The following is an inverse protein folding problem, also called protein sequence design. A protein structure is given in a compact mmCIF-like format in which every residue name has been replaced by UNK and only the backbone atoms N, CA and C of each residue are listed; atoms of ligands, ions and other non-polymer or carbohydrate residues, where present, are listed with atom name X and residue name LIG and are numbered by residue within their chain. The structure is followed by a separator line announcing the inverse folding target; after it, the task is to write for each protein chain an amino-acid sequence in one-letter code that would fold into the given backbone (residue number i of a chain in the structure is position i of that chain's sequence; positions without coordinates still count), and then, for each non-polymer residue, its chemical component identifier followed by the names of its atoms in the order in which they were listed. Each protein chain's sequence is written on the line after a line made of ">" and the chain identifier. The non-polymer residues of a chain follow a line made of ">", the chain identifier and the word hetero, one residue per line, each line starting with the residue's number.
data_IF_884855401289
#
_entry.id   IF_884855401289
#
_cell.length_a   1.000
_cell.length_b   1.000
_cell.length_c   1.000
_cell.angle_alpha   90.00
_cell.angle_beta   90.00
_cell.angle_gamma   90.00
#
_symmetry.space_group_name_H-M   'P 1'
#
loop_
_entity.id
_entity.type
_entity.pdbx_description
1 polymer ?
#
# COMPACT_ATOMS: atom_id res chain seq x y z
N UNK A 1 -19.33 -8.45 -5.14
CA UNK A 1 -19.11 -7.62 -3.40
C UNK A 1 -19.01 -6.16 -4.29
N UNK A 2 -19.37 -5.12 -3.60
CA UNK A 2 -19.54 -3.75 -4.16
C UNK A 2 -18.19 -2.89 -3.61
N UNK A 3 -17.34 -2.44 -4.25
CA UNK A 3 -16.24 -2.02 -4.39
C UNK A 3 -16.56 -0.80 -3.92
N UNK A 4 -16.36 -0.57 -2.80
CA UNK A 4 -16.66 0.96 -2.36
C UNK A 4 -15.84 1.69 -2.77
N UNK A 5 -16.07 2.58 -3.84
CA UNK A 5 -15.43 3.52 -4.65
C UNK A 5 -14.53 4.91 -3.67
N UNK A 6 -13.42 4.70 -3.84
CA UNK A 6 -13.05 5.89 -3.15
C UNK A 6 -13.70 7.35 -3.47
N UNK A 7 -14.34 8.36 -2.51
CA UNK A 7 -14.95 9.67 -2.73
C UNK A 7 -14.10 10.37 -3.92
N UNK A 8 -14.62 11.47 -4.27
CA UNK A 8 -13.95 12.44 -5.44
C UNK A 8 -13.21 13.33 -4.17
N UNK A 9 -13.19 13.54 -3.25
CA UNK A 9 -12.04 14.37 -2.10
C UNK A 9 -11.41 13.32 -1.69
N UNK A 10 -11.08 12.26 -1.65
CA UNK A 10 -10.12 10.84 -1.44
C UNK A 10 -9.06 11.34 -2.53
N UNK A 11 -9.51 11.34 -4.01
CA UNK A 11 -8.72 11.17 -4.70
C UNK A 11 -7.90 12.41 -5.33
N UNK A 12 -8.90 13.88 -4.83
CA UNK A 12 -8.64 14.85 -4.60
C UNK A 12 -7.22 15.10 -4.00
N UNK A 13 -7.41 14.89 -2.42
CA UNK A 13 -6.42 14.61 -1.71
C UNK A 13 -5.38 14.40 -1.88
N UNK A 14 -4.68 13.07 -2.58
CA UNK A 14 -4.30 11.65 -2.72
C UNK A 14 -3.13 12.80 -3.97
N UNK A 15 -3.66 13.25 -5.15
CA UNK A 15 -3.22 14.03 -5.95
C UNK A 15 -2.57 15.18 -5.47
N UNK A 16 -3.20 15.95 -4.39
CA UNK A 16 -2.51 16.84 -3.95
C UNK A 16 -0.97 16.53 -3.21
N UNK A 17 -1.05 15.30 -2.37
CA UNK A 17 -0.48 14.96 -1.77
C UNK A 17 1.03 14.46 -2.45
N UNK A 18 0.91 13.69 -3.47
CA UNK A 18 1.65 12.92 -4.49
C UNK A 18 2.69 14.04 -4.95
N UNK A 19 1.76 15.38 -4.98
CA UNK A 19 2.72 16.58 -5.74
C UNK A 19 4.03 16.94 -4.60
N UNK A 20 3.51 16.98 -3.39
CA UNK A 20 4.11 17.81 -2.42
C UNK A 20 5.92 16.78 -2.53
N UNK A 21 6.82 17.84 -2.23
CA UNK A 21 8.24 17.70 -2.61
C UNK A 21 8.35 16.73 -1.56
N UNK A 22 9.27 15.68 -2.31
CA UNK A 22 9.49 14.38 -0.70
C UNK A 22 9.05 13.20 -0.69
N UNK A 23 7.37 13.62 -1.30
CA UNK A 23 6.69 12.32 -1.26
C UNK A 23 6.57 11.35 -1.84
N UNK A 24 6.94 10.23 -1.73
CA UNK A 24 7.73 8.98 -2.86
C UNK A 24 6.22 8.42 -3.83
N UNK A 25 5.44 8.34 -2.62
CA UNK A 25 4.02 6.83 -2.75
C UNK A 25 3.01 7.76 -1.59
N UNK A 26 1.62 7.19 -2.04
CA UNK A 26 0.41 7.24 -0.76
C UNK A 26 -0.11 5.83 -1.72
N UNK A 27 -0.88 5.95 -0.57
CA UNK A 27 -1.85 4.28 -0.88
C UNK A 27 -3.04 4.76 -0.12
N UNK A 28 -4.22 4.30 -0.37
CA UNK A 28 -5.30 3.87 0.75
C UNK A 28 -5.48 2.67 0.59
N UNK A 29 -5.78 1.92 1.61
CA UNK A 29 -6.26 0.89 2.06
C UNK A 29 -7.47 0.56 2.97
N UNK A 30 -8.26 -0.54 2.14
CA UNK A 30 -9.28 -0.89 3.22
C UNK A 30 -8.49 -1.43 4.66
N UNK A 31 -9.24 -1.02 5.68
CA UNK A 31 -9.14 -0.86 6.98
C UNK A 31 -9.20 -2.39 7.45
N UNK A 32 -10.43 -3.14 6.94
CA UNK A 32 -10.78 -4.55 7.19
C UNK A 32 -9.76 -5.79 6.55
N UNK A 33 -9.66 -5.50 4.95
CA UNK A 33 -8.91 -6.53 3.93
C UNK A 33 -7.39 -5.92 4.17
N UNK A 34 -7.00 -4.81 4.46
CA UNK A 34 -5.80 -4.10 3.89
C UNK A 34 -5.80 -4.16 2.11
N UNK A 35 -7.20 -4.61 1.57
CA UNK A 35 -6.81 -4.20 -0.14
C UNK A 35 -6.53 -2.96 -0.81
N UNK A 36 -5.95 -2.73 -1.59
CA UNK A 36 -5.87 -1.79 -1.98
C UNK A 36 -6.76 -0.73 -2.62
N UNK A 37 -7.16 0.08 -2.34
CA UNK A 37 -8.15 1.04 -2.95
C UNK A 37 -7.72 2.16 -4.07
N UNK A 38 -6.68 2.65 -3.63
CA UNK A 38 -5.90 3.69 -4.48
C UNK A 38 -4.14 3.36 -4.21
N UNK A 39 -3.40 3.29 -4.96
CA UNK A 39 -2.05 3.98 -5.03
C UNK A 39 -1.43 4.65 -6.24
N UNK A 40 -0.52 5.44 -5.63
CA UNK A 40 0.13 6.13 -6.39
C UNK A 40 1.87 6.42 -6.30
N UNK A 41 2.98 6.22 -6.86
CA UNK A 41 4.18 6.69 -7.01
C UNK A 41 4.39 4.68 -6.36
N UNK A 42 3.69 3.52 -6.61
CA UNK A 42 3.88 2.18 -6.70
C UNK A 42 3.46 1.29 -7.84
N UNK A 43 4.05 0.14 -7.95
CA UNK A 43 3.48 -0.32 -8.94
C UNK A 43 2.15 -1.43 -8.39
N UNK A 44 1.21 -1.18 -8.32
CA UNK A 44 0.08 -2.54 -8.21
C UNK A 44 0.73 -3.45 -9.37
N UNK A 45 0.37 -4.76 -9.21
CA UNK A 45 0.38 -5.74 -10.30
C UNK A 45 -1.14 -5.97 -10.21
N UNK A 46 -1.49 -5.55 -11.50
CA UNK A 46 -2.75 -6.01 -11.81
C UNK A 46 -2.68 -7.28 -12.44
N UNK A 47 -3.70 -8.07 -11.43
CA UNK A 47 -3.83 -9.49 -11.37
C UNK A 47 -4.57 -9.71 -12.58
N UNK A 48 -3.97 -10.54 -13.48
CA UNK A 48 -4.05 -11.02 -15.16
C UNK A 48 -5.52 -11.54 -15.07
N UNK A 49 -6.66 -11.41 -14.95
CA UNK A 49 -7.90 -12.34 -14.90
C UNK A 49 -7.56 -13.32 -16.03
N UNK A 50 -7.80 -14.81 -15.87
CA UNK A 50 -7.57 -15.70 -16.72
C UNK A 50 -8.57 -15.57 -17.60
N UNK A 51 -8.10 -15.40 -19.04
CA UNK A 51 -9.42 -15.16 -19.75
C UNK A 51 -8.54 -16.22 -20.67
N UNK A 52 -8.90 -17.81 -21.04
CA UNK A 52 -8.89 -18.91 -21.65
C UNK A 52 -9.40 -18.93 -22.88
N UNK A 53 -8.70 -18.35 -23.73
CA UNK A 53 -8.92 -18.87 -25.12
C UNK A 53 -7.28 -19.03 -26.09
N UNK A 54 -7.37 -20.16 -25.76
CA UNK A 54 -6.07 -20.72 -27.04
C UNK A 54 -6.67 -20.59 -28.29
N UNK A 55 -5.90 -20.54 -29.29
CA UNK A 55 -4.92 -22.09 -29.58
C UNK A 55 -3.73 -21.46 -30.64
N UNK A 56 -3.19 -22.53 -30.30
CA UNK A 56 -1.77 -23.49 -30.69
C UNK A 56 -1.00 -22.43 -31.59
N UNK A 57 0.48 -22.54 -31.25
CA UNK A 57 1.39 -23.30 -32.66
C UNK A 57 3.10 -23.51 -31.45
N UNK A 58 3.37 -25.01 -31.60
CA UNK A 58 5.21 -25.14 -31.54
C UNK A 58 5.69 -24.34 -30.88
N UNK A 59 6.84 -24.64 -29.71
CA UNK A 59 8.10 -24.60 -29.58
C UNK A 59 8.01 -24.67 -28.14
N UNK A 60 8.88 -25.78 -27.69
CA UNK A 60 9.49 -26.52 -26.98
C UNK A 60 10.35 -25.90 -26.08
N UNK A 61 10.55 -26.40 -24.54
CA UNK A 61 11.15 -26.33 -23.35
C UNK A 61 12.30 -25.18 -22.94
N UNK A 62 12.71 -24.14 -22.59
CA UNK A 62 12.48 -24.73 -21.16
C UNK A 62 12.73 -23.31 -20.20
N UNK A 63 12.22 -23.77 -18.65
CA UNK A 63 12.27 -23.02 -17.77
C UNK A 63 13.75 -22.69 -17.22
N UNK A 64 13.89 -21.44 -17.00
CA UNK A 64 14.63 -20.72 -16.28
C UNK A 64 13.83 -19.29 -15.12
N UNK A 65 13.67 -18.86 -13.97
CA UNK A 65 13.36 -17.92 -13.24
C UNK A 65 13.97 -17.13 -13.60
N UNK A 66 13.49 -16.03 -14.79
CA UNK A 66 14.35 -14.93 -14.97
C UNK A 66 14.42 -13.96 -13.69
N UNK A 67 15.80 -14.11 -13.41
CA UNK A 67 16.42 -13.28 -12.24
C UNK A 67 16.20 -12.07 -12.48
N UNK A 68 14.77 -11.38 -11.86
CA UNK A 68 14.71 -9.78 -12.11
C UNK A 68 15.48 -9.47 -11.21
N UNK A 69 16.70 -8.75 -11.86
CA UNK A 69 17.87 -7.54 -11.64
C UNK A 69 16.31 -6.69 -10.93
N UNK A 70 16.88 -6.58 -9.29
CA UNK A 70 16.68 -5.66 -8.58
C UNK A 70 16.89 -4.21 -8.54
N UNK A 71 16.18 -3.70 -9.70
CA UNK A 71 16.73 -1.97 -9.96
C UNK A 71 16.35 -1.46 -8.59
N UNK A 72 16.57 -1.12 -7.61
CA UNK A 72 16.58 -0.18 -6.41
C UNK A 72 16.28 0.80 -6.39
N UNK A 73 14.78 0.81 -5.95
CA UNK A 73 13.33 2.07 -6.26
C UNK A 73 11.68 1.90 -6.34
N UNK A 74 11.28 0.64 -6.95
CA UNK A 74 10.30 0.39 -6.83
C UNK A 74 9.64 -0.64 -6.46
N UNK A 75 8.94 0.03 -5.05
CA UNK A 75 8.47 -1.77 -4.45
C UNK A 75 6.83 -1.75 -4.56
N UNK A 76 6.52 -3.45 -4.42
CA UNK A 76 5.56 -3.65 -5.11
C UNK A 76 4.02 -3.75 -4.32
N UNK A 77 2.96 -2.79 -4.60
CA UNK A 77 2.51 -2.08 -3.93
C UNK A 77 1.76 -2.96 -2.70
N UNK A 78 1.57 -3.97 -3.56
CA UNK A 78 0.78 -5.29 -2.50
C UNK A 78 1.58 -5.46 -1.47
N UNK A 79 2.88 -6.18 -1.41
CA UNK A 79 3.75 -6.63 -0.47
C UNK A 79 3.64 -5.02 0.54
N UNK A 80 4.11 -3.93 0.48
CA UNK A 80 3.91 -2.27 1.20
C UNK A 80 2.51 -2.93 1.98
N UNK A 81 1.49 -2.52 1.14
CA UNK A 81 -0.02 -2.69 1.56
C UNK A 81 -0.49 -3.84 2.22
N UNK A 82 0.48 -4.94 2.72
CA UNK A 82 0.14 -5.94 3.58
C UNK A 82 1.03 -5.63 4.78
N UNK A 83 2.07 -5.04 4.95
CA UNK A 83 3.48 -5.31 5.77
C UNK A 83 2.69 -3.96 6.57
N UNK A 84 2.18 -2.69 6.12
CA UNK A 84 1.50 -1.85 6.72
C UNK A 84 -0.15 -2.08 7.66
N UNK A 85 -0.60 -2.80 6.53
CA UNK A 85 -1.97 -3.56 7.47
C UNK A 85 -1.64 -4.38 8.53
N UNK A 86 -0.43 -5.30 8.37
CA UNK A 86 -0.35 -5.89 9.66
C UNK A 86 0.35 -5.34 10.85
N UNK A 87 0.79 -4.22 10.34
CA UNK A 87 1.84 -3.19 11.49
C UNK A 87 0.58 -2.53 12.33
N UNK A 88 -0.29 -1.89 11.68
CA UNK A 88 -1.60 -1.10 11.98
C UNK A 88 -2.28 -2.17 12.89
N UNK A 89 -2.44 -3.64 12.60
CA UNK A 89 -2.92 -4.77 13.15
C UNK A 89 -2.63 -4.61 14.61
N UNK A 90 -1.26 -4.68 14.51
CA UNK A 90 -0.06 -5.48 15.51
C UNK A 90 -0.51 -3.91 16.78
N UNK A 91 -0.49 -2.58 15.99
CA UNK A 91 -0.39 -1.42 16.84
C UNK A 91 -1.88 -1.41 17.36
N UNK A 92 -2.79 -1.91 16.78
CA UNK A 92 -4.23 -1.45 17.73
C UNK A 92 -3.96 -2.50 18.26
N UNK A 93 -3.75 -3.88 18.70
CA UNK A 93 -3.80 -4.67 19.71
C UNK A 93 -3.24 -4.44 21.18
N UNK A 94 -2.08 -3.66 20.60
CA UNK A 94 -0.95 -2.67 21.49
C UNK A 94 -1.78 -1.68 22.22
N UNK A 95 -2.47 -1.02 21.55
CA UNK A 95 -3.56 -0.03 22.36
C UNK A 95 -4.71 -0.25 22.84
N UNK A 96 -5.50 -1.95 22.64
CA UNK A 96 -5.99 -2.46 23.23
C UNK A 96 -5.67 -3.07 24.76
N UNK A 97 -4.50 -3.85 24.22
CA UNK A 97 -3.83 -3.91 25.58
C UNK A 97 -3.17 -2.69 26.59
N UNK A 98 -2.69 -2.06 26.44
CA UNK A 98 -2.50 -0.60 27.20
C UNK A 98 -3.63 0.26 27.65
N UNK A 99 -4.73 0.78 26.94
CA UNK A 99 -5.82 1.64 27.41
C UNK A 99 -7.07 1.01 27.34
N UNK A 100 -7.34 -0.38 26.62
CA UNK A 100 -8.85 -1.19 26.70
C UNK A 100 -9.63 -0.69 25.35
N UNK A 101 -10.40 -1.51 24.72
CA UNK A 101 -11.07 -1.84 23.49
C UNK A 101 -11.62 -0.57 23.13
N UNK A 102 -11.57 0.98 24.21
CA UNK A 102 -12.32 2.08 23.44
C UNK A 102 -10.91 3.00 22.88
N UNK A 103 -10.01 2.55 22.92
CA UNK A 103 -8.92 3.38 22.19
C UNK A 103 -8.43 3.18 21.34
N UNK A 104 -8.40 3.71 20.04
CA UNK A 104 -7.84 3.52 18.83
C UNK A 104 -6.16 4.06 18.83
N UNK A 105 -5.89 3.38 17.73
CA UNK A 105 -4.58 4.29 16.83
C UNK A 105 -5.06 5.54 15.73
N UNK A 106 -4.82 7.09 16.29
CA UNK A 106 -5.42 7.95 15.33
C UNK A 106 -4.38 8.51 14.27
N UNK A 107 -3.01 8.35 14.59
CA UNK A 107 -2.32 8.52 13.52
C UNK A 107 -0.76 7.54 14.00
N UNK A 108 0.26 7.16 13.13
CA UNK A 108 0.60 6.36 12.98
C UNK A 108 2.32 6.92 11.84
N UNK A 109 2.96 7.02 12.88
CA UNK A 109 4.53 7.57 11.88
C UNK A 109 5.86 7.16 12.33
N UNK A 110 6.28 6.63 11.51
CA UNK A 110 7.57 5.63 11.84
C UNK A 110 8.44 6.42 10.80
N UNK A 111 9.82 7.50 11.38
CA UNK A 111 10.78 7.91 11.12
C UNK A 111 12.39 6.79 11.00
N UNK A 112 12.09 6.86 9.50
CA UNK A 112 13.92 5.70 9.42
C UNK A 112 14.85 6.96 9.01
N UNK A 113 15.86 6.24 8.77
CA UNK A 113 17.42 7.27 8.27
C UNK A 113 17.15 7.80 6.58
N UNK A 114 15.69 6.83 5.82
CA UNK A 114 15.87 7.02 4.60
C UNK A 114 14.00 7.52 4.55
N UNK A 115 13.44 7.15 4.84
CA UNK A 115 12.16 7.14 5.03
C UNK A 115 11.46 7.77 5.98
N UNK A 116 10.16 8.60 6.35
CA UNK A 116 9.04 8.31 6.89
C UNK A 116 7.73 7.64 6.47
N UNK A 117 7.12 6.72 6.85
CA UNK A 117 5.74 6.55 6.81
C UNK A 117 4.84 6.90 7.71
N UNK A 118 3.41 7.36 6.97
CA UNK A 118 2.79 8.13 7.55
C UNK A 118 1.38 7.99 7.69
N UNK A 119 0.46 6.73 8.45
CA UNK A 119 -0.22 5.58 8.54
C UNK A 119 -1.37 6.94 9.01
N UNK A 120 -2.50 7.17 8.64
CA UNK A 120 -3.44 7.60 9.53
C UNK A 120 -4.61 7.08 8.89
N UNK A 121 -4.91 6.12 10.28
CA UNK A 121 -6.35 5.38 9.92
C UNK A 121 -7.79 6.48 10.60
N UNK A 122 -8.21 5.74 9.50
CA UNK A 122 -10.55 6.39 9.66
C UNK A 122 -10.98 4.77 9.86
N UNK A 123 -12.47 5.36 9.68
CA UNK A 123 -13.29 4.30 9.91
C UNK A 123 -13.45 2.78 9.21
N UNK A 124 -13.15 3.51 7.48
CA UNK A 124 -12.98 2.45 6.85
C UNK A 124 -11.97 2.00 5.85
N UNK A 125 -11.21 3.07 6.25
CA UNK A 125 -9.70 3.34 5.15
C UNK A 125 -8.38 3.76 6.22
N UNK A 126 -7.56 3.18 5.55
CA UNK A 126 -6.01 3.69 6.06
C UNK A 126 -5.14 4.23 5.08
N UNK A 127 -4.97 5.63 5.50
CA UNK A 127 -4.09 6.92 4.57
C UNK A 127 -2.91 6.64 4.85
N UNK A 128 -2.25 6.07 3.71
CA UNK A 128 -0.69 6.13 3.96
C UNK A 128 -0.28 6.80 3.11
N UNK A 129 1.21 7.41 3.50
CA UNK A 129 1.83 8.21 2.76
C UNK A 129 3.61 7.94 3.29
N UNK A 130 4.09 7.78 2.13
CA UNK A 130 5.83 7.49 2.25
C UNK A 130 6.07 8.78 1.36
N UNK A 131 7.17 8.98 2.54
CA UNK A 131 7.91 10.43 1.76
C UNK A 131 9.48 10.30 2.56
N UNK A 132 10.34 11.08 1.80
CA UNK A 132 11.59 11.12 2.16
C UNK A 132 12.06 11.84 3.30
N UNK A 133 12.91 11.21 4.08
CA UNK A 133 13.27 12.01 5.45
C UNK A 133 14.14 13.18 5.48
N UNK A 134 13.80 14.43 5.75
CA UNK A 134 14.68 15.55 5.84
C UNK A 134 15.95 15.30 6.30
N UNK A 135 17.31 15.85 5.84
CA UNK A 135 17.96 15.89 6.49
C UNK A 135 18.23 16.51 7.94
N UNK A 136 18.32 15.71 9.12
CA UNK A 136 18.76 16.63 10.14
C UNK A 136 19.44 17.48 10.43
#
# INVERSE_FOLDING_TARGET
>A
MQQSSPSEETQALLARLSQRPGVQSTLVLSRDTGAIVQSTGLLAQEAEEDDDTAPTVNGTHDKEPGNDLKKTGTRNADEVAKMVWNFVKSAGAMVDELNGESDEPRLIRLRTKKNEVVVVPDSKFLLVVIHDTPPA
#
